data_IF_868036833309
#
_entry.id   IF_868036833309
#
_cell.length_a   1.000
_cell.length_b   1.000
_cell.length_c   1.000
_cell.angle_alpha   90.00
_cell.angle_beta   90.00
_cell.angle_gamma   90.00
#
_symmetry.space_group_name_H-M   'P 1'
#
loop_
_entity.id
_entity.type
_entity.pdbx_description
1 polymer ?
#
# COMPACT_ATOMS: atom_id res chain seq x y z
N UNK A 1 24.39 -12.01 11.64
CA UNK A 1 23.59 -11.01 10.67
C UNK A 1 25.35 -10.03 9.48
N UNK A 2 25.56 -10.17 8.59
CA UNK A 2 26.56 -9.64 7.70
C UNK A 2 26.21 -8.30 7.22
N UNK A 3 26.89 -7.09 7.75
CA UNK A 3 26.61 -5.50 7.60
C UNK A 3 25.89 -4.99 5.95
N UNK A 4 26.15 -6.08 5.56
CA UNK A 4 26.06 -5.77 4.06
C UNK A 4 24.54 -5.87 3.86
N UNK A 5 24.38 -7.31 4.32
CA UNK A 5 22.39 -7.38 4.62
C UNK A 5 21.98 -6.58 5.19
N UNK A 6 22.23 -5.99 6.48
CA UNK A 6 21.57 -5.16 7.24
C UNK A 6 21.37 -3.54 7.09
N UNK A 7 22.56 -3.26 6.05
CA UNK A 7 22.44 -1.74 5.74
C UNK A 7 21.24 -2.01 4.43
N UNK A 8 20.99 -3.22 3.49
CA UNK A 8 20.22 -3.28 2.62
C UNK A 8 18.63 -3.23 3.18
N UNK A 9 18.53 -3.68 4.02
CA UNK A 9 17.19 -3.95 4.84
C UNK A 9 16.78 -2.70 5.33
N UNK A 10 17.69 -1.96 6.38
CA UNK A 10 17.26 -0.74 6.90
C UNK A 10 17.36 0.23 5.62
N UNK A 11 17.58 -0.05 4.53
CA UNK A 11 17.59 0.74 3.48
C UNK A 11 15.95 1.16 2.67
N UNK A 12 15.38 -0.41 2.90
CA UNK A 12 13.92 -0.71 2.00
C UNK A 12 12.79 -0.58 3.18
N UNK A 13 13.41 -0.82 4.45
CA UNK A 13 11.94 -0.75 5.74
C UNK A 13 11.30 0.48 5.44
N UNK A 14 11.66 1.99 5.52
CA UNK A 14 11.35 2.63 5.45
C UNK A 14 10.18 3.14 4.27
N UNK A 15 10.65 2.62 3.22
CA UNK A 15 9.66 2.58 1.94
C UNK A 15 8.98 1.58 2.05
N UNK A 16 9.02 0.40 2.70
CA UNK A 16 7.50 -0.64 2.73
C UNK A 16 6.64 -0.40 3.77
N UNK A 17 7.24 0.58 4.81
CA UNK A 17 6.09 1.06 5.76
C UNK A 17 5.24 1.84 5.20
N UNK A 18 6.00 3.15 4.21
CA UNK A 18 5.61 4.19 3.47
C UNK A 18 4.57 3.36 2.49
N UNK A 19 4.87 2.55 1.63
CA UNK A 19 3.73 1.94 0.54
C UNK A 19 2.52 1.65 1.68
N UNK A 20 3.14 0.01 2.58
CA UNK A 20 1.40 -0.19 3.52
C UNK A 20 0.76 1.25 3.61
N UNK A 21 1.26 1.71 4.60
CA UNK A 21 0.59 3.24 4.90
C UNK A 21 -0.14 3.72 4.01
N UNK A 22 0.44 3.91 2.48
CA UNK A 22 -0.78 4.14 1.09
C UNK A 22 -1.72 3.59 1.57
N UNK A 23 -1.18 1.78 0.87
CA UNK A 23 -2.04 1.30 0.27
C UNK A 23 -3.37 0.83 1.70
N UNK A 24 -3.62 1.08 3.32
CA UNK A 24 -4.24 1.43 4.24
C UNK A 24 -4.74 2.38 4.03
N UNK A 25 -4.56 3.78 3.89
CA UNK A 25 -5.08 5.23 3.98
C UNK A 25 -5.98 5.18 2.44
N UNK A 26 -5.67 4.65 1.41
CA UNK A 26 -6.46 4.58 -0.13
C UNK A 26 -8.00 3.28 0.29
N UNK A 27 -7.35 1.83 0.98
CA UNK A 27 -8.33 1.43 1.30
C UNK A 27 -9.28 1.91 2.27
N UNK A 28 -8.81 2.53 3.45
CA UNK A 28 -9.55 3.36 4.54
C UNK A 28 -10.89 3.97 4.03
N UNK A 29 -10.27 5.02 2.97
CA UNK A 29 -11.13 6.42 2.76
C UNK A 29 -12.35 5.45 1.69
N UNK A 30 -11.95 4.48 0.94
CA UNK A 30 -12.56 3.52 -0.06
C UNK A 30 -14.06 2.97 0.66
N UNK A 31 -13.68 2.01 1.67
CA UNK A 31 -14.88 1.49 2.67
C UNK A 31 -15.20 2.49 3.47
N UNK A 32 -14.74 3.62 3.81
CA UNK A 32 -15.73 4.46 4.61
C UNK A 32 -16.50 5.40 4.00
N UNK A 33 -16.08 5.57 2.50
CA UNK A 33 -17.08 6.29 1.19
C UNK A 33 -18.32 5.19 1.15
N UNK A 34 -17.82 3.86 1.35
CA UNK A 34 -19.08 2.79 0.73
C UNK A 34 -19.76 2.72 2.11
N UNK A 35 -19.58 2.73 3.10
CA UNK A 35 -20.11 2.62 3.96
C UNK A 35 -21.22 4.38 4.36
N UNK A 36 -20.75 4.80 4.37
CA UNK A 36 -21.33 6.04 4.33
C UNK A 36 -22.60 6.45 2.99
N UNK A 37 -22.65 5.37 2.37
CA UNK A 37 -23.30 5.84 0.86
C UNK A 37 -24.08 4.75 0.51
N UNK A 38 -24.51 3.85 1.60
CA UNK A 38 -25.49 2.58 1.08
C UNK A 38 -26.56 3.36 0.40
N UNK A 39 -27.71 4.00 0.51
CA UNK A 39 -29.03 4.23 -0.07
C UNK A 39 -28.58 4.60 -1.38
N UNK A 40 -28.06 5.73 -1.63
CA UNK A 40 -27.78 6.33 -3.28
C UNK A 40 -26.08 7.01 -3.08
N UNK A 41 -25.40 6.34 -4.04
CA UNK A 41 -24.14 7.25 -4.48
C UNK A 41 -24.17 7.88 -5.67
N UNK A 42 -23.79 9.23 -5.29
CA UNK A 42 -23.15 10.10 -6.53
C UNK A 42 -22.58 9.36 -7.62
N UNK A 43 -22.31 9.87 -8.86
CA UNK A 43 -21.47 9.26 -9.94
C UNK A 43 -20.08 9.56 -9.55
N UNK A 44 -19.69 11.12 -8.84
CA UNK A 44 -18.71 11.55 -8.01
C UNK A 44 -18.33 10.69 -7.05
N UNK A 45 -19.24 10.21 -5.93
CA UNK A 45 -18.47 9.21 -5.14
C UNK A 45 -17.92 7.85 -5.60
N UNK A 46 -18.86 7.12 -6.52
CA UNK A 46 -18.47 6.15 -7.40
C UNK A 46 -17.09 6.27 -8.02
N UNK A 47 -16.91 7.11 -8.54
CA UNK A 47 -15.91 7.41 -9.01
C UNK A 47 -14.44 7.54 -8.26
N UNK A 48 -14.35 8.20 -7.05
CA UNK A 48 -13.90 8.73 -5.83
C UNK A 48 -12.93 7.42 -5.18
N UNK A 49 -14.22 6.23 -5.25
CA UNK A 49 -14.15 5.02 -4.38
C UNK A 49 -13.75 4.25 -5.49
N UNK A 50 -13.40 4.15 -6.42
CA UNK A 50 -12.71 3.23 -7.60
C UNK A 50 -11.47 4.17 -7.75
N UNK A 51 -11.12 5.07 -8.06
CA UNK A 51 -9.66 5.90 -7.42
C UNK A 51 -9.66 5.38 -6.39
N UNK A 52 -9.57 5.40 -5.48
CA UNK A 52 -9.14 5.23 -3.83
C UNK A 52 -8.43 3.19 -4.15
N UNK A 53 -9.76 2.80 -4.72
CA UNK A 53 -8.95 1.32 -4.56
C UNK A 53 -7.68 1.07 -6.05
N UNK A 54 -7.77 1.50 -6.65
CA UNK A 54 -7.08 1.86 -8.27
C UNK A 54 -5.45 1.92 -7.91
N UNK A 55 -5.66 3.84 -6.40
CA UNK A 55 -4.19 3.71 -5.81
C UNK A 55 -4.01 2.67 -4.77
N UNK A 56 -4.74 1.82 -4.32
CA UNK A 56 -4.60 0.96 -3.14
C UNK A 56 -3.66 0.35 -4.12
N UNK A 57 -4.22 -0.52 -5.40
CA UNK A 57 -3.82 -1.43 -5.99
C UNK A 57 -2.42 -1.15 -6.41
N UNK A 58 -1.97 -0.05 -6.93
CA UNK A 58 -0.86 0.40 -7.30
C UNK A 58 0.15 0.34 -6.28
N UNK A 59 0.02 1.10 -4.84
CA UNK A 59 0.65 0.64 -3.91
C UNK A 59 1.03 -0.40 -3.28
N UNK A 60 0.18 -1.42 -3.41
CA UNK A 60 0.37 -3.18 -3.06
C UNK A 60 1.24 -3.35 -4.09
N UNK A 61 1.37 -3.55 -5.15
CA UNK A 61 2.38 -3.69 -6.11
C UNK A 61 3.58 -3.37 -5.85
N UNK A 62 4.00 -2.17 -5.09
CA UNK A 62 5.20 -1.64 -4.58
C UNK A 62 5.54 -2.08 -3.29
N UNK A 63 4.26 -2.55 -2.63
CA UNK A 63 4.72 -2.72 -1.65
C UNK A 63 5.44 -4.26 -1.93
N UNK A 64 4.76 -5.03 -2.40
CA UNK A 64 5.32 -6.46 -2.87
C UNK A 64 6.36 -6.84 -3.24
N UNK A 65 6.66 -5.47 -3.89
CA UNK A 65 8.50 -5.47 -4.78
C UNK A 65 9.06 -5.33 -3.66
N UNK A 66 8.94 -4.64 -2.46
CA UNK A 66 9.88 -3.93 -1.15
C UNK A 66 9.72 -5.23 -0.51
N UNK A 67 8.91 -5.94 -0.29
CA UNK A 67 8.95 -7.20 0.25
C UNK A 67 9.49 -8.50 -0.11
N UNK A 68 9.19 -8.47 -1.47
CA UNK A 68 10.52 -9.43 -2.14
C UNK A 68 12.05 -8.66 -2.03
N UNK A 69 12.08 -7.52 -2.36
CA UNK A 69 13.68 -7.08 -1.98
C UNK A 69 14.49 -7.25 -0.53
N UNK A 70 13.57 -7.36 0.49
CA UNK A 70 13.80 -7.45 1.79
C UNK A 70 14.37 -9.13 1.94
N UNK A 71 13.14 -9.64 1.71
CA UNK A 71 12.92 -11.25 1.77
C UNK A 71 14.37 -11.31 0.69
N UNK A 72 14.80 -11.14 -0.42
CA UNK A 72 15.99 -11.51 -0.75
C UNK A 72 17.60 -10.99 -0.30
N UNK A 73 17.27 -10.34 0.51
CA UNK A 73 18.42 -9.52 1.09
C UNK A 73 18.73 -10.44 2.62
N UNK A 74 17.52 -10.98 2.99
CA UNK A 74 17.45 -11.56 4.40
C UNK A 74 18.11 -12.83 3.72
N UNK A 75 18.10 -13.73 2.60
CA UNK A 75 18.15 -15.18 2.11
C UNK A 75 19.80 -15.14 1.90
N UNK A 76 19.99 -13.87 0.83
CA UNK A 76 21.18 -14.10 0.66
C UNK A 76 22.43 -13.41 1.54
#
# INVERSE_FOLDING_TARGET
MNIIKLIKIEFYAPQRNKAQKKVDGHRGIARYLEEKSKEKRSRREQATIEYNYHMADIWQQELDRLEFKISKAERS
#
